data_IF_565006632292
#
_entry.id   IF_565006632292
#
_cell.length_a   1.000
_cell.length_b   1.000
_cell.length_c   1.000
_cell.angle_alpha   90.00
_cell.angle_beta   90.00
_cell.angle_gamma   90.00
#
_symmetry.space_group_name_H-M   'P 1'
#
loop_
_entity.id
_entity.type
_entity.pdbx_description
1 polymer ?
#
# COMPACT_ATOMS: atom_id res chain seq x y z
N UNK A 1 5.65 14.80 -17.44
CA UNK A 1 4.20 14.45 -17.60
C UNK A 1 4.38 13.57 -16.23
N UNK A 2 4.98 11.88 -16.60
CA UNK A 2 4.91 11.02 -15.10
C UNK A 2 5.12 11.50 -13.71
N UNK A 3 6.01 12.21 -13.54
CA UNK A 3 6.75 12.83 -12.77
C UNK A 3 5.58 13.87 -11.92
N UNK A 4 4.99 14.43 -12.46
CA UNK A 4 4.39 15.48 -11.63
C UNK A 4 3.01 14.98 -11.05
N UNK A 5 2.65 13.84 -12.06
CA UNK A 5 1.41 12.74 -11.67
C UNK A 5 2.05 12.09 -10.03
N UNK A 6 2.97 11.73 -10.28
CA UNK A 6 3.92 11.18 -8.63
C UNK A 6 3.64 11.94 -7.46
N UNK A 7 4.24 13.15 -7.86
CA UNK A 7 4.53 14.42 -7.02
C UNK A 7 3.43 14.83 -6.29
N UNK A 8 2.19 14.47 -6.77
CA UNK A 8 0.69 15.25 -6.47
C UNK A 8 -0.19 14.23 -5.60
N UNK A 9 0.28 13.00 -5.99
CA UNK A 9 -0.01 11.17 -5.24
C UNK A 9 0.64 11.50 -4.32
N UNK A 10 2.25 11.85 -3.88
CA UNK A 10 2.77 11.30 -2.56
C UNK A 10 2.41 12.76 -1.78
N UNK A 11 2.43 13.92 -2.40
CA UNK A 11 1.93 15.03 -1.28
C UNK A 11 0.63 15.01 -0.58
N UNK A 12 -0.63 13.96 -1.86
CA UNK A 12 -1.95 14.05 -1.08
C UNK A 12 -1.85 12.98 0.26
N UNK A 13 -1.43 11.54 -0.67
CA UNK A 13 -1.22 10.63 0.26
C UNK A 13 0.11 10.01 1.33
N UNK A 14 0.83 10.56 1.37
CA UNK A 14 2.35 10.30 2.09
C UNK A 14 2.05 10.64 3.41
N UNK A 15 0.88 11.69 4.34
CA UNK A 15 0.47 11.55 5.11
C UNK A 15 -0.18 10.84 5.62
N UNK A 16 -1.35 10.35 4.94
CA UNK A 16 -2.37 9.38 5.26
C UNK A 16 -2.32 8.12 5.53
N UNK A 17 -0.69 7.64 4.75
CA UNK A 17 -0.30 6.04 4.64
C UNK A 17 0.49 5.97 6.22
N UNK A 18 -0.11 6.56 7.14
CA UNK A 18 0.69 6.07 8.48
C UNK A 18 0.40 4.42 9.27
N UNK A 19 1.24 3.24 8.66
CA UNK A 19 1.24 2.10 9.37
C UNK A 19 1.38 2.11 10.81
N UNK A 20 0.85 1.62 11.41
CA UNK A 20 0.74 0.90 13.25
C UNK A 20 1.93 0.15 13.56
N UNK A 21 2.66 -0.04 14.55
CA UNK A 21 3.17 -1.40 14.74
C UNK A 21 2.16 -2.86 14.98
N UNK A 22 1.00 -2.30 15.24
CA UNK A 22 0.24 -3.26 15.24
C UNK A 22 -0.18 -3.71 14.20
N UNK A 23 -0.54 -2.97 12.97
CA UNK A 23 -0.50 -3.49 11.50
C UNK A 23 0.81 -4.27 11.07
N UNK A 24 1.62 -3.62 11.45
CA UNK A 24 2.92 -4.40 10.88
C UNK A 24 3.49 -6.29 11.67
N UNK A 25 2.69 -6.20 13.11
CA UNK A 25 2.72 -7.35 13.84
C UNK A 25 1.79 -8.07 13.28
N UNK A 26 0.36 -8.08 12.72
CA UNK A 26 -0.83 -8.03 12.46
C UNK A 26 -0.29 -8.79 10.83
N UNK A 27 0.45 -7.91 10.04
CA UNK A 27 1.02 -8.82 8.51
C UNK A 27 2.03 -9.87 8.74
N UNK A 28 3.14 -9.34 10.05
CA UNK A 28 4.29 -10.18 10.12
C UNK A 28 3.20 -11.70 10.63
N UNK A 29 2.37 -11.80 11.91
CA UNK A 29 1.92 -12.72 12.16
C UNK A 29 0.57 -13.95 11.15
N UNK A 30 0.06 -12.84 10.53
CA UNK A 30 -1.18 -13.12 9.80
C UNK A 30 -0.79 -13.72 8.29
N UNK A 31 0.11 -13.51 7.58
CA UNK A 31 0.94 -13.49 6.59
C UNK A 31 2.26 -13.53 5.85
N UNK A 32 3.04 -13.29 7.05
CA UNK A 32 4.84 -13.25 6.53
C UNK A 32 5.11 -14.50 7.04
N UNK A 33 4.99 -15.01 8.39
CA UNK A 33 5.48 -16.03 9.21
C UNK A 33 4.45 -17.27 8.31
N UNK A 34 3.36 -17.64 8.28
CA UNK A 34 2.74 -18.34 7.22
C UNK A 34 3.03 -18.83 5.82
N UNK A 35 3.61 -17.77 5.46
CA UNK A 35 4.05 -17.63 3.77
C UNK A 35 5.88 -18.14 3.78
N UNK A 36 6.47 -18.17 4.75
CA UNK A 36 7.87 -18.78 4.88
C UNK A 36 7.94 -19.98 4.84
N UNK A 37 6.66 -20.45 6.43
CA UNK A 37 6.21 -21.91 6.39
C UNK A 37 6.04 -22.45 5.70
N UNK A 38 5.13 -22.22 4.39
CA UNK A 38 4.55 -22.87 3.55
C UNK A 38 6.01 -23.17 2.52
N UNK A 39 6.85 -22.38 2.43
CA UNK A 39 7.81 -22.42 1.24
C UNK A 39 8.96 -23.37 1.81
N UNK A 40 8.79 -23.98 3.31
CA UNK A 40 9.78 -24.51 3.95
C UNK A 40 11.30 -23.96 4.51
N UNK A 41 10.64 -21.96 4.71
CA UNK A 41 11.93 -21.67 4.89
C UNK A 41 11.39 -21.11 6.31
N UNK A 42 12.62 -20.54 7.03
CA UNK A 42 13.01 -20.20 8.50
C UNK A 42 12.01 -18.79 8.41
N UNK A 43 11.39 -18.09 8.84
CA UNK A 43 10.81 -17.19 9.10
C UNK A 43 11.67 -16.27 9.84
N UNK A 44 12.67 -14.89 9.33
CA UNK A 44 13.42 -13.84 9.60
C UNK A 44 12.37 -12.99 10.94
N UNK A 45 13.02 -12.80 11.48
CA UNK A 45 12.45 -12.43 12.91
C UNK A 45 11.06 -10.75 12.30
N UNK A 46 10.85 -10.12 13.35
CA UNK A 46 9.86 -9.01 12.84
C UNK A 46 10.81 -7.92 12.64
N UNK A 47 12.04 -7.93 14.13
CA UNK A 47 12.92 -6.67 13.73
C UNK A 47 13.50 -6.55 12.86
N UNK A 48 14.14 -7.93 12.00
CA UNK A 48 15.05 -7.47 10.97
C UNK A 48 14.09 -7.29 9.46
N UNK A 49 12.74 -7.17 9.53
CA UNK A 49 12.05 -7.13 8.68
C UNK A 49 10.74 -6.23 8.60
N UNK A 50 11.06 -5.30 9.92
CA UNK A 50 10.14 -4.40 10.39
C UNK A 50 9.90 -3.55 9.26
N UNK A 51 10.68 -2.71 8.87
CA UNK A 51 10.78 -1.82 7.80
C UNK A 51 10.73 -1.95 6.16
N UNK A 52 10.80 -3.51 6.10
CA UNK A 52 10.20 -4.13 4.84
C UNK A 52 8.74 -3.98 4.39
N UNK A 53 8.26 -4.40 5.68
CA UNK A 53 7.18 -4.73 6.01
C UNK A 53 6.12 -3.36 6.26
N UNK A 54 6.70 -2.31 6.56
CA UNK A 54 6.09 -1.19 7.05
C UNK A 54 6.49 -0.51 5.23
N UNK A 55 6.95 -0.29 4.61
CA UNK A 55 7.13 0.23 3.06
C UNK A 55 6.46 -0.74 2.22
N UNK A 56 6.24 -2.39 2.57
CA UNK A 56 5.10 -3.21 1.70
C UNK A 56 3.74 -2.49 2.06
N UNK A 57 3.36 -2.81 3.35
CA UNK A 57 2.41 -1.94 3.91
C UNK A 57 2.13 -1.07 3.52
N UNK A 58 2.76 0.46 3.84
CA UNK A 58 2.64 1.78 2.88
C UNK A 58 2.18 1.85 1.41
N UNK A 59 3.05 1.37 1.00
CA UNK A 59 3.06 1.22 -0.76
C UNK A 59 1.33 0.74 -1.05
N UNK A 60 1.32 -0.24 -0.79
CA UNK A 60 -0.25 -1.23 -1.50
C UNK A 60 -1.41 0.18 -0.42
N UNK A 61 -1.09 0.59 0.75
CA UNK A 61 -1.87 1.84 1.36
C UNK A 61 -2.16 2.70 0.46
N UNK A 62 -1.06 3.42 -0.29
CA UNK A 62 -1.29 4.51 -0.82
C UNK A 62 -1.83 3.68 -1.97
N UNK A 63 -1.75 3.05 -3.20
CA UNK A 63 -2.10 2.30 -4.64
C UNK A 63 -3.82 2.41 -3.83
N UNK A 64 -3.91 1.76 -3.01
CA UNK A 64 -5.41 1.65 -3.02
C UNK A 64 -6.40 3.13 -2.67
N UNK A 65 -5.80 3.39 -1.95
CA UNK A 65 -6.70 5.01 -2.10
C UNK A 65 -6.38 6.03 -3.47
N UNK A 66 -5.53 5.72 -4.02
CA UNK A 66 -4.75 6.34 -5.42
C UNK A 66 -6.09 5.88 -6.37
N UNK A 67 -6.40 4.46 -6.16
CA UNK A 67 -7.50 3.77 -7.06
C UNK A 67 -8.78 3.68 -6.54
N UNK A 68 -8.90 4.21 -5.64
CA UNK A 68 -10.39 5.05 -4.84
C UNK A 68 -10.97 6.21 -5.20
N UNK A 69 -9.40 7.07 -5.26
CA UNK A 69 -9.88 8.59 -5.66
C UNK A 69 -10.19 8.40 -7.46
N UNK A 70 -9.19 7.66 -7.81
CA UNK A 70 -9.69 7.51 -9.74
C UNK A 70 -10.85 7.07 -9.77
N UNK A 71 -11.57 6.26 -8.67
CA UNK A 71 -12.88 6.00 -8.92
C UNK A 71 -13.92 6.53 -9.01
N UNK A 72 -13.84 7.38 -8.07
CA UNK A 72 -14.73 8.69 -7.68
C UNK A 72 -14.74 9.73 -8.86
N UNK A 73 -13.70 9.71 -9.10
CA UNK A 73 -13.09 11.16 -10.58
C UNK A 73 -13.93 10.71 -11.82
N UNK A 74 -14.01 9.22 -11.41
CA UNK A 74 -14.46 8.58 -12.54
C UNK A 74 -15.97 9.11 -12.46
N UNK A 75 -16.55 8.65 -11.45
CA UNK A 75 -17.83 9.35 -11.46
C UNK A 75 -18.42 10.41 -11.31
N UNK A 76 -17.24 11.57 -10.76
CA UNK A 76 -17.92 12.49 -10.64
C UNK A 76 -18.19 13.51 -11.82
N UNK A 77 -16.95 13.10 -12.44
CA UNK A 77 -17.05 13.71 -13.92
C UNK A 77 -18.11 12.88 -14.99
N UNK A 78 -18.98 14.11 -15.60
CA UNK A 78 -19.68 13.52 -16.59
C UNK A 78 -18.89 13.02 -18.39
N UNK A 79 -18.04 11.89 -18.21
CA UNK A 79 -17.36 11.28 -18.99
C UNK A 79 -18.21 10.90 -20.14
N UNK A 80 -18.92 12.13 -21.03
CA UNK A 80 -19.12 11.75 -22.25
C UNK A 80 -17.68 11.22 -23.40
N UNK A 81 -17.68 9.68 -23.06
CA UNK A 81 -17.16 9.26 -24.51
C UNK A 81 -17.83 9.46 -25.75
N UNK A 82 -17.96 10.48 -26.47
CA UNK A 82 -18.57 10.42 -27.94
C UNK A 82 -17.20 9.18 -28.17
N UNK A 83 -18.31 8.14 -29.38
CA UNK A 83 -17.50 7.19 -29.95
C UNK A 83 -18.15 7.34 -31.49
#
# INVERSE_FOLDING_TARGET
AKLLFHRIIFQKFSRSAFISLKEIEAYYNLTYVPSQKAKGLVPRSMLEIVGDIEAGLRQNKIERQVKEWLGILKKEADIQIMI
#
